data_IF_058672378181
#
_entry.id   IF_058672378181
#
_cell.length_a   1.000
_cell.length_b   1.000
_cell.length_c   1.000
_cell.angle_alpha   90.00
_cell.angle_beta   90.00
_cell.angle_gamma   90.00
#
_symmetry.space_group_name_H-M   'P 1'
#
loop_
_entity.id
_entity.type
_entity.pdbx_description
1 polymer ?
#
# COMPACT_ATOMS: atom_id res chain seq x y z
N UNK A 1 -33.04 14.20 -6.69
CA UNK A 1 -33.79 12.70 -7.42
C UNK A 1 -33.35 12.42 -6.45
N UNK A 2 -33.87 11.36 -5.13
CA UNK A 2 -33.55 10.07 -4.06
C UNK A 2 -33.28 8.97 -4.93
N UNK A 3 -31.90 8.91 -5.76
CA UNK A 3 -31.60 7.36 -6.21
C UNK A 3 -31.95 6.34 -5.29
N UNK A 4 -32.76 4.78 -5.34
CA UNK A 4 -33.09 4.14 -4.39
C UNK A 4 -31.53 3.42 -4.08
N UNK A 5 -31.69 3.06 -2.98
CA UNK A 5 -30.16 3.00 -2.36
C UNK A 5 -29.87 1.61 -2.35
N UNK A 6 -29.03 0.64 -3.30
CA UNK A 6 -28.87 -0.75 -3.28
C UNK A 6 -29.38 -1.89 -2.59
N UNK A 7 -30.02 -2.40 -2.57
CA UNK A 7 -30.33 -3.46 -1.76
C UNK A 7 -28.84 -3.92 -0.83
N UNK A 8 -28.88 -3.79 0.78
CA UNK A 8 -27.86 -4.38 1.34
C UNK A 8 -27.64 -5.69 1.22
N UNK A 9 -27.04 -6.19 0.35
CA UNK A 9 -26.72 -7.33 0.07
C UNK A 9 -25.27 -8.00 -0.51
N UNK A 10 -24.46 -8.70 -0.03
CA UNK A 10 -23.67 -9.27 -0.88
C UNK A 10 -23.38 -9.52 -2.38
N UNK A 11 -22.16 -8.69 -2.91
CA UNK A 11 -22.36 -9.15 -4.50
C UNK A 11 -21.62 -7.75 -5.33
N UNK A 12 -21.86 -8.21 -6.82
CA UNK A 12 -21.71 -6.80 -7.29
C UNK A 12 -22.66 -6.23 -7.23
N UNK A 13 -22.74 -4.48 -7.08
CA UNK A 13 -23.55 -3.44 -7.36
C UNK A 13 -23.33 -2.43 -8.35
N UNK A 14 -24.36 -2.03 -9.38
CA UNK A 14 -24.13 -1.32 -10.40
C UNK A 14 -24.91 0.10 -9.90
N UNK A 15 -24.34 1.14 -9.54
CA UNK A 15 -24.91 2.45 -8.37
C UNK A 15 -24.72 3.50 -9.31
N UNK A 16 -25.79 3.99 -10.18
CA UNK A 16 -26.18 5.46 -10.45
C UNK A 16 -25.95 6.87 -10.03
N UNK A 17 -25.17 6.91 -10.25
CA UNK A 17 -24.53 8.57 -9.69
C UNK A 17 -24.39 9.71 -11.05
N UNK A 18 -25.45 10.25 -10.40
CA UNK A 18 -25.58 11.85 -11.81
C UNK A 18 -25.83 11.32 -13.32
N UNK A 19 -26.19 10.19 -13.80
CA UNK A 19 -26.81 9.22 -14.50
C UNK A 19 -25.80 8.83 -15.27
N UNK A 20 -24.86 8.37 -14.10
CA UNK A 20 -23.85 7.50 -14.83
C UNK A 20 -23.92 5.88 -13.66
N UNK A 21 -23.41 4.73 -14.28
CA UNK A 21 -23.52 3.69 -14.02
C UNK A 21 -22.13 3.45 -13.43
N UNK A 22 -21.99 3.56 -11.90
CA UNK A 22 -20.78 3.11 -11.03
C UNK A 22 -20.65 1.44 -10.66
N UNK A 23 -19.82 0.76 -11.04
CA UNK A 23 -19.54 -0.65 -10.49
C UNK A 23 -19.14 -0.87 -9.23
N UNK A 24 -19.59 -1.32 -8.38
CA UNK A 24 -18.94 -1.37 -7.13
C UNK A 24 -19.38 -2.92 -6.25
N UNK A 25 -18.71 -3.44 -5.56
CA UNK A 25 -18.59 -4.70 -4.83
C UNK A 25 -18.86 -5.08 -3.31
N UNK A 26 -20.12 -5.14 -2.58
CA UNK A 26 -20.45 -5.14 -1.31
C UNK A 26 -19.90 -6.80 -1.13
N UNK A 27 -19.16 -6.80 0.20
CA UNK A 27 -18.84 -7.77 0.92
C UNK A 27 -19.05 -7.80 2.55
N UNK A 28 -19.39 -8.79 2.90
CA UNK A 28 -19.74 -9.01 4.48
C UNK A 28 -20.45 -8.23 4.95
N UNK A 29 -22.14 -8.02 4.21
CA UNK A 29 -23.16 -6.83 4.86
C UNK A 29 -23.92 -7.79 6.57
N UNK A 30 -23.54 -9.78 6.61
CA UNK A 30 -23.30 -9.76 7.61
C UNK A 30 -23.13 -9.45 8.89
N UNK A 31 -21.76 -9.02 8.69
CA UNK A 31 -21.01 -8.36 9.58
C UNK A 31 -21.06 -6.74 9.84
N UNK A 32 -22.17 -6.25 9.35
CA UNK A 32 -22.69 -5.30 10.13
C UNK A 32 -23.03 -4.95 11.67
N UNK A 33 -22.04 -3.92 11.66
CA UNK A 33 -22.38 -3.72 13.26
C UNK A 33 -22.78 -2.18 13.57
N UNK A 34 -23.90 -1.56 14.40
CA UNK A 34 -24.16 -0.01 14.84
C UNK A 34 -22.92 0.29 15.28
N UNK A 35 -22.56 1.03 15.39
CA UNK A 35 -21.62 2.35 15.31
C UNK A 35 -19.58 1.74 14.73
N UNK A 36 -19.94 0.65 14.43
CA UNK A 36 -18.47 0.15 13.89
C UNK A 36 -18.31 1.39 12.12
N UNK A 37 -17.42 0.76 11.46
CA UNK A 37 -17.02 1.15 10.42
C UNK A 37 -17.64 0.35 9.09
N UNK A 38 -17.81 1.28 8.11
CA UNK A 38 -17.96 0.26 6.35
C UNK A 38 -16.55 1.06 5.92
N UNK A 39 -15.45 0.23 5.64
CA UNK A 39 -14.64 -0.20 4.94
C UNK A 39 -14.63 0.23 3.37
N UNK A 40 -14.85 1.31 3.07
CA UNK A 40 -14.28 1.17 1.77
C UNK A 40 -12.93 1.40 0.86
N UNK A 41 -13.04 0.56 -0.20
CA UNK A 41 -11.57 0.10 -0.84
C UNK A 41 -11.37 1.25 -2.33
N UNK A 42 -10.67 1.88 -2.54
CA UNK A 42 -10.18 2.53 -4.07
C UNK A 42 -9.15 1.72 -4.15
N UNK A 43 -9.02 1.75 -5.79
CA UNK A 43 -8.29 0.93 -6.39
C UNK A 43 -6.88 1.57 -6.64
N UNK A 44 -5.40 1.36 -6.61
CA UNK A 44 -4.71 2.16 -7.43
C UNK A 44 -4.72 1.65 -9.15
N UNK A 45 -3.87 2.12 -9.56
CA UNK A 45 -2.86 1.53 -11.09
C UNK A 45 -3.73 0.51 -11.28
N UNK A 46 -4.46 0.14 -12.34
CA UNK A 46 -4.81 -1.39 -13.19
C UNK A 46 -3.34 -2.18 -13.41
N UNK A 47 -2.73 -3.14 -13.08
CA UNK A 47 -1.89 -3.69 -13.92
C UNK A 47 -2.45 -4.54 -14.96
N UNK A 48 -1.53 -5.48 -16.37
CA UNK A 48 -2.11 -5.55 -16.95
C UNK A 48 -3.32 -5.36 -17.70
N UNK A 49 -3.56 -3.81 -18.04
CA UNK A 49 -4.60 -2.93 -18.75
C UNK A 49 -4.84 -3.99 -20.35
N UNK A 50 -4.09 -4.16 -20.72
CA UNK A 50 -3.86 -4.49 -22.31
C UNK A 50 -5.04 -5.79 -22.07
N UNK A 51 -4.99 -6.62 -21.22
CA UNK A 51 -5.02 -8.09 -20.69
C UNK A 51 -6.51 -8.47 -19.73
N UNK A 52 -6.73 -7.17 -19.16
CA UNK A 52 -7.47 -7.14 -18.59
C UNK A 52 -9.17 -5.61 -18.39
N UNK A 53 -10.19 -6.86 -17.86
CA UNK A 53 -11.42 -5.88 -18.61
C UNK A 53 -12.03 -5.16 -17.23
N UNK A 54 -12.97 -4.09 -17.30
CA UNK A 54 -13.44 -3.15 -16.01
C UNK A 54 -14.29 -4.35 -16.00
N UNK A 55 -15.75 -4.13 -14.83
CA UNK A 55 -14.44 -3.36 -13.83
C UNK A 55 -13.56 -3.93 -12.41
N UNK A 56 -12.62 -3.03 -12.25
CA UNK A 56 -11.38 -3.38 -11.22
C UNK A 56 -11.50 -2.92 -9.96
N UNK A 57 -11.34 -4.24 -9.41
CA UNK A 57 -11.94 -4.27 -7.74
C UNK A 57 -10.41 -4.40 -6.77
N UNK A 58 -10.12 -3.48 -5.85
CA UNK A 58 -9.25 -3.64 -4.88
C UNK A 58 -10.06 -3.91 -3.44
N UNK A 59 -9.20 -4.71 -2.65
CA UNK A 59 -9.70 -4.53 -0.89
C UNK A 59 -9.75 -6.54 -0.80
N UNK A 60 -9.86 -7.52 -1.95
CA UNK A 60 -10.26 -8.71 -1.51
C UNK A 60 -9.53 -9.51 -0.61
N UNK A 61 -8.60 -9.04 -0.90
CA UNK A 61 -7.60 -9.72 0.84
C UNK A 61 -8.19 -9.09 2.67
N UNK A 62 -8.35 -7.82 2.48
CA UNK A 62 -8.58 -7.35 3.25
C UNK A 62 -9.94 -7.49 3.83
N UNK A 63 -11.22 -8.02 2.30
CA UNK A 63 -12.36 -8.54 2.85
C UNK A 63 -12.42 -9.67 3.69
N UNK A 64 -11.41 -10.60 3.59
CA UNK A 64 -11.53 -11.85 4.34
C UNK A 64 -11.10 -11.18 5.74
N UNK A 65 -9.73 -10.64 6.16
CA UNK A 65 -9.73 -10.67 7.29
C UNK A 65 -10.38 -8.95 8.25
N UNK A 66 -11.34 -8.75 7.46
CA UNK A 66 -11.80 -7.27 8.06
C UNK A 66 -13.02 -7.92 8.77
N UNK A 67 -13.45 -7.21 9.99
CA UNK A 67 -14.05 -7.42 11.00
C UNK A 67 -15.52 -6.66 10.76
N UNK A 68 -16.16 -5.80 9.23
CA UNK A 68 -17.17 -5.23 9.06
C UNK A 68 -17.70 -5.58 7.99
N UNK A 69 -18.44 -4.66 7.23
CA UNK A 69 -19.06 -4.43 5.89
C UNK A 69 -17.93 -3.85 5.20
N UNK A 70 -17.48 -4.35 3.72
CA UNK A 70 -16.79 -4.01 2.97
C UNK A 70 -17.34 -3.25 1.62
N UNK A 71 -17.18 -2.24 0.83
CA UNK A 71 -17.37 -1.65 0.25
C UNK A 71 -15.83 -1.34 -1.14
N UNK A 72 -15.66 -1.71 -2.13
CA UNK A 72 -14.78 -1.74 -3.11
C UNK A 72 -15.59 -0.60 -4.18
N UNK A 73 -15.14 0.17 -5.03
CA UNK A 73 -15.66 1.11 -6.27
C UNK A 73 -14.36 0.89 -7.21
N UNK A 74 -14.96 0.66 -8.04
CA UNK A 74 -14.49 0.51 -9.35
C UNK A 74 -14.52 2.23 -9.94
N UNK A 75 -12.92 2.14 -10.61
CA UNK A 75 -12.60 3.85 -10.78
C UNK A 75 -13.52 3.79 -12.46
N UNK A 76 -14.56 4.97 -12.63
CA UNK A 76 -15.07 4.62 -14.06
C UNK A 76 -13.75 5.28 -15.24
N UNK A 77 -13.07 6.11 -14.54
CA UNK A 77 -11.99 6.76 -15.47
C UNK A 77 -11.02 5.09 -16.47
N UNK A 78 -11.10 4.70 -15.57
CA UNK A 78 -10.14 3.04 -16.18
C UNK A 78 -10.81 2.15 -16.56
N UNK A 79 -12.25 2.56 -16.97
CA UNK A 79 -12.60 1.82 -17.71
C UNK A 79 -12.78 2.17 -19.61
N UNK A 80 -12.06 3.65 -19.45
CA UNK A 80 -11.70 3.92 -21.11
C UNK A 80 -10.28 3.05 -21.44
N UNK A 81 -10.09 3.07 -22.71
CA UNK A 81 -9.10 2.47 -23.40
C UNK A 81 -8.11 2.77 -22.77
N UNK A 82 -6.90 1.69 -22.31
CA UNK A 82 -5.30 2.54 -22.36
C UNK A 82 -5.28 2.79 -20.92
N UNK A 83 -6.25 3.91 -20.05
CA UNK A 83 -6.22 4.11 -19.09
C UNK A 83 -6.36 2.91 -17.68
N UNK A 84 -4.95 2.99 -17.14
CA UNK A 84 -4.31 2.10 -15.91
C UNK A 84 -5.05 3.19 -14.85
N UNK A 85 -5.10 4.37 -14.73
CA UNK A 85 -5.12 5.23 -13.24
C UNK A 85 -6.17 6.57 -14.01
N UNK A 86 -7.28 6.73 -13.46
CA UNK A 86 -7.80 7.91 -13.13
C UNK A 86 -8.26 8.74 -11.98
N UNK A 87 -7.40 8.09 -10.92
CA UNK A 87 -7.67 8.99 -9.58
C UNK A 87 -9.35 9.45 -9.25
N UNK A 88 -10.43 8.68 -9.70
CA UNK A 88 -11.90 8.66 -9.48
C UNK A 88 -11.98 10.54 -9.52
N UNK A 89 -10.99 10.98 -10.21
CA UNK A 89 -11.38 12.46 -10.72
C UNK A 89 -12.68 12.59 -11.72
N UNK A 90 -12.94 11.52 -12.57
CA UNK A 90 -14.22 11.40 -13.12
C UNK A 90 -14.35 11.66 -14.75
N UNK A 91 -14.92 11.90 -15.91
CA UNK A 91 -14.53 11.88 -16.81
C UNK A 91 -15.58 13.16 -17.67
N UNK A 92 -15.33 13.40 -19.37
CA UNK A 92 -16.36 14.22 -19.73
C UNK A 92 -17.78 14.08 -19.36
N UNK A 93 -18.53 15.04 -18.71
CA UNK A 93 -19.68 14.70 -18.30
C UNK A 93 -20.22 14.09 -17.02
N UNK A 94 -19.18 13.53 -16.27
CA UNK A 94 -19.22 13.11 -15.41
C UNK A 94 -18.22 14.37 -13.90
N UNK A 95 -17.83 14.69 -14.14
CA UNK A 95 -16.46 15.74 -13.66
C UNK A 95 -17.42 15.81 -11.89
N UNK A 96 -18.70 15.72 -11.94
CA UNK A 96 -18.98 15.36 -10.33
C UNK A 96 -19.18 14.39 -9.73
N UNK A 97 -17.94 12.89 -9.76
CA UNK A 97 -17.95 11.82 -9.65
C UNK A 97 -17.31 11.84 -8.09
N UNK A 98 -16.70 12.68 -7.76
CA UNK A 98 -16.14 12.80 -6.95
C UNK A 98 -16.72 13.48 -5.26
N UNK A 99 -17.73 14.00 -5.53
CA UNK A 99 -18.90 14.78 -4.81
C UNK A 99 -20.04 13.93 -5.09
N UNK A 100 -20.35 13.36 -5.72
CA UNK A 100 -20.95 12.03 -6.00
C UNK A 100 -20.83 10.59 -5.19
N UNK A 101 -19.13 10.16 -5.12
CA UNK A 101 -18.97 9.36 -4.44
C UNK A 101 -19.26 9.65 -3.03
N UNK A 102 -18.86 10.50 -2.40
CA UNK A 102 -18.12 11.32 -1.30
C UNK A 102 -20.40 11.22 -0.62
N UNK A 103 -21.36 11.75 -1.08
CA UNK A 103 -22.34 11.30 -0.70
C UNK A 103 -23.15 10.49 -0.95
N UNK A 104 -23.06 9.43 -1.52
CA UNK A 104 -23.01 7.95 -1.78
C UNK A 104 -22.72 7.36 -0.44
N UNK A 105 -21.01 7.38 -0.08
CA UNK A 105 -20.67 6.35 0.63
C UNK A 105 -21.42 7.33 2.56
N UNK A 106 -21.35 8.82 2.18
CA UNK A 106 -21.54 8.95 3.53
C UNK A 106 -22.82 8.69 4.09
N UNK A 107 -24.10 8.89 2.90
CA UNK A 107 -25.77 8.69 3.03
C UNK A 107 -25.59 7.03 3.24
N UNK A 108 -24.91 6.04 2.95
CA UNK A 108 -24.91 4.79 2.71
C UNK A 108 -24.35 3.95 4.18
N UNK A 109 -23.31 4.62 4.78
CA UNK A 109 -22.87 4.55 6.05
C UNK A 109 -23.69 4.80 7.23
N UNK A 110 -24.55 6.55 6.75
CA UNK A 110 -25.06 7.04 7.96
C UNK A 110 -26.11 6.05 7.82
N UNK A 111 -27.39 5.42 7.38
CA UNK A 111 -28.58 4.77 6.83
C UNK A 111 -28.33 3.59 8.08
N UNK A 112 -26.83 3.06 8.23
CA UNK A 112 -26.46 1.74 8.69
C UNK A 112 -25.89 2.36 10.50
N UNK A 113 -26.13 3.36 10.44
CA UNK A 113 -24.90 3.67 11.97
C UNK A 113 -23.54 3.44 12.13
N UNK A 114 -23.04 3.30 10.42
CA UNK A 114 -21.38 3.17 10.25
C UNK A 114 -20.99 4.67 10.50
N UNK A 115 -19.48 4.34 10.49
CA UNK A 115 -18.72 5.74 10.00
C UNK A 115 -18.01 5.32 9.18
N UNK A 116 -17.69 5.60 7.69
CA UNK A 116 -16.78 5.15 6.72
C UNK A 116 -15.09 5.65 6.98
N UNK A 117 -14.68 4.76 6.75
CA UNK A 117 -13.24 3.91 6.63
C UNK A 117 -12.63 3.89 5.71
N UNK A 118 -12.44 5.39 4.69
CA UNK A 118 -12.11 5.19 3.12
C UNK A 118 -10.11 4.78 3.03
N UNK A 119 -10.16 3.93 2.26
CA UNK A 119 -8.96 2.97 2.25
C UNK A 119 -8.44 2.78 0.89
N UNK A 120 -7.18 3.17 0.46
CA UNK A 120 -6.91 3.38 -0.86
C UNK A 120 -5.01 3.54 -1.12
N UNK A 121 -4.89 3.05 -2.11
CA UNK A 121 -2.56 3.04 -2.22
C UNK A 121 -2.80 4.15 -3.56
N UNK A 122 -1.51 4.66 -4.05
CA UNK A 122 -1.34 5.71 -4.89
C UNK A 122 -2.42 6.16 -5.49
N UNK A 123 -3.48 6.33 -6.44
CA UNK A 123 -4.45 6.96 -7.09
C UNK A 123 -5.69 6.63 -6.01
N UNK A 124 -5.52 5.44 -5.61
CA UNK A 124 -6.92 5.18 -4.82
C UNK A 124 -6.23 5.80 -3.58
N UNK A 125 -5.32 6.46 -2.98
CA UNK A 125 -4.92 7.12 -1.85
C UNK A 125 -5.41 8.42 -2.30
N UNK A 126 -4.82 8.62 -3.33
CA UNK A 126 -5.70 10.32 -3.60
C UNK A 126 -7.26 10.71 -3.24
N UNK A 127 -8.17 9.42 -3.85
CA UNK A 127 -9.17 9.05 -3.65
C UNK A 127 -10.05 8.97 -2.30
N UNK A 128 -8.84 8.64 -1.30
CA UNK A 128 -8.98 8.01 0.18
C UNK A 128 -9.14 9.90 0.92
N UNK A 129 -8.37 10.17 0.40
CA UNK A 129 -7.87 11.84 1.30
C UNK A 129 -8.95 12.42 0.19
N UNK A 130 -8.87 13.17 -1.08
CA UNK A 130 -10.27 13.84 -1.29
C UNK A 130 -11.38 13.62 -0.55
N UNK A 131 -12.36 12.35 -0.81
CA UNK A 131 -13.54 12.24 -0.43
C UNK A 131 -13.65 11.80 1.24
N UNK A 132 -12.45 11.85 1.73
CA UNK A 132 -12.70 12.10 3.42
C UNK A 132 -12.68 13.76 3.78
N UNK A 133 -11.78 14.59 2.79
CA UNK A 133 -12.21 15.76 2.97
C UNK A 133 -13.68 16.04 2.59
N UNK A 134 -14.26 15.78 1.56
CA UNK A 134 -15.75 16.18 0.97
C UNK A 134 -16.66 15.51 2.08
N UNK A 135 -16.42 14.24 2.68
CA UNK A 135 -17.28 13.94 4.18
C UNK A 135 -17.18 14.68 4.97
N UNK A 136 -16.10 15.21 5.55
CA UNK A 136 -15.82 15.75 6.88
C UNK A 136 -15.62 14.62 8.04
N UNK A 137 -15.80 15.64 9.20
CA UNK A 137 -15.64 14.81 10.69
C UNK A 137 -15.83 13.10 10.71
N UNK A 138 -17.14 12.92 9.99
CA UNK A 138 -17.61 11.46 9.96
C UNK A 138 -16.57 10.16 9.32
N UNK A 139 -15.73 10.85 8.35
CA UNK A 139 -14.50 10.11 7.52
C UNK A 139 -13.67 9.68 8.44
N UNK A 140 -12.76 8.72 8.55
CA UNK A 140 -11.63 7.98 8.17
C UNK A 140 -10.90 7.79 6.92
N UNK A 141 -9.91 8.05 7.15
CA UNK A 141 -8.74 7.60 5.63
C UNK A 141 -7.58 7.13 6.23
N UNK A 142 -7.12 6.38 5.80
CA UNK A 142 -6.08 5.44 5.63
C UNK A 142 -5.14 5.69 4.15
N UNK A 143 -4.81 6.56 4.01
CA UNK A 143 -3.97 6.54 2.63
C UNK A 143 -3.01 5.80 2.48
N UNK A 144 -1.79 5.48 1.47
CA UNK A 144 -1.18 4.92 1.33
C UNK A 144 -0.24 4.82 -0.03
N UNK A 145 1.00 5.94 -0.04
CA UNK A 145 2.04 6.05 -0.79
C UNK A 145 1.24 6.86 -1.67
N UNK A 146 0.07 7.79 -1.37
CA UNK A 146 -1.05 8.59 -2.00
C UNK A 146 -0.51 9.76 -2.98
N UNK A 147 -0.60 9.34 -4.26
CA UNK A 147 -0.45 10.88 -5.25
C UNK A 147 -2.09 12.13 -4.46
N UNK A 148 -1.37 13.12 -4.33
CA UNK A 148 -1.98 14.30 -3.78
C UNK A 148 -2.18 15.58 -4.47
N UNK A 149 -1.50 15.25 -5.67
CA UNK A 149 -2.09 15.97 -7.09
C UNK A 149 -1.68 15.23 -8.45
N UNK A 150 -2.55 14.78 -8.60
CA UNK A 150 -2.13 13.93 -10.02
C UNK A 150 -1.81 14.47 -11.30
N UNK A 151 -2.10 15.76 -11.11
CA UNK A 151 -0.95 16.94 -12.70
C UNK A 151 0.73 16.80 -12.30
N UNK A 152 0.94 16.18 -10.82
CA UNK A 152 2.76 16.15 -10.57
C UNK A 152 2.75 14.76 -10.38
N UNK A 153 2.28 13.66 -10.95
CA UNK A 153 2.26 12.54 -11.01
C UNK A 153 3.44 12.29 -12.71
N UNK A 154 3.99 10.59 -12.82
CA UNK A 154 4.28 10.84 -14.36
C UNK A 154 3.58 11.48 -15.45
N UNK A 155 4.17 11.64 -16.37
CA UNK A 155 3.21 12.57 -17.25
C UNK A 155 3.04 11.53 -18.48
N UNK A 156 3.28 10.25 -18.48
CA UNK A 156 2.39 9.59 -19.58
C UNK A 156 1.04 8.97 -19.18
N UNK A 157 1.14 8.35 -17.49
CA UNK A 157 -0.36 8.16 -17.16
C UNK A 157 -1.61 9.57 -17.05
N UNK A 158 -0.90 10.22 -16.63
CA UNK A 158 -1.81 12.12 -16.60
C UNK A 158 -2.18 11.92 -18.13
N UNK A 159 -0.93 12.01 -19.63
CA UNK A 159 -1.90 12.42 -20.25
C UNK A 159 -2.65 11.38 -20.88
N UNK A 160 -2.54 10.25 -20.87
CA UNK A 160 -3.61 9.56 -21.32
C UNK A 160 -4.58 9.31 -20.43
N UNK A 161 -4.80 9.77 -19.30
CA UNK A 161 -6.40 9.90 -18.63
C UNK A 161 -6.64 11.14 -19.27
N UNK A 162 -6.15 12.40 -19.59
CA UNK A 162 -6.23 13.46 -19.93
C UNK A 162 -7.33 13.09 -21.16
N UNK A 163 -6.24 12.82 -22.02
CA UNK A 163 -6.94 12.32 -23.92
C UNK A 163 -7.86 11.76 -23.74
N UNK A 164 -7.77 10.47 -23.19
CA UNK A 164 -9.16 9.56 -23.30
C UNK A 164 -10.32 9.74 -22.51
N UNK A 165 -10.12 10.52 -21.30
CA UNK A 165 -11.48 11.17 -20.19
C UNK A 165 -12.07 12.47 -20.37
N UNK A 166 -11.15 12.85 -21.03
CA UNK A 166 -11.80 14.33 -21.02
C UNK A 166 -11.04 14.96 -22.66
N UNK A 167 -10.87 14.62 -23.34
CA UNK A 167 -9.89 14.84 -25.14
C UNK A 167 -9.11 16.06 -24.76
N UNK A 168 -8.54 16.44 -23.53
CA UNK A 168 -7.28 17.41 -23.53
C UNK A 168 -6.10 17.39 -22.97
N UNK A 169 -5.17 17.76 -23.58
CA UNK A 169 -3.69 17.73 -23.57
C UNK A 169 -2.90 18.35 -21.97
N UNK A 170 -2.16 17.23 -21.55
CA UNK A 170 -1.83 17.76 -20.07
C UNK A 170 -0.97 19.28 -20.15
N UNK A 171 -1.37 20.24 -19.26
CA UNK A 171 -0.97 21.49 -19.15
C UNK A 171 -1.15 21.99 -18.13
N UNK A 172 -0.85 23.08 -17.62
CA UNK A 172 -1.95 23.85 -16.61
C UNK A 172 -2.53 24.06 -16.74
N UNK A 173 -3.20 24.89 -17.67
CA UNK A 173 -4.62 25.41 -18.25
C UNK A 173 -5.60 24.26 -18.20
N UNK A 174 -5.29 23.28 -18.56
CA UNK A 174 -6.05 22.22 -18.19
C UNK A 174 -6.24 22.13 -17.12
N UNK A 175 -5.62 21.65 -16.28
CA UNK A 175 -5.31 21.79 -14.72
C UNK A 175 -6.68 22.62 -14.16
N UNK A 176 -6.66 24.14 -14.46
CA UNK A 176 -7.44 25.13 -14.45
C UNK A 176 -8.88 24.61 -14.57
N UNK A 177 -8.91 24.30 -16.00
CA UNK A 177 -10.13 24.50 -16.41
C UNK A 177 -11.02 23.02 -16.14
N UNK A 178 -9.82 22.00 -15.40
CA UNK A 178 -10.78 20.82 -14.61
C UNK A 178 -11.10 21.42 -13.60
N UNK A 179 -10.74 22.01 -12.61
CA UNK A 179 -10.88 22.89 -11.27
C UNK A 179 -11.96 23.32 -11.28
N UNK A 180 -12.00 24.87 -12.30
CA UNK A 180 -13.13 25.35 -12.75
C UNK A 180 -14.66 24.38 -12.88
N UNK A 181 -14.52 23.30 -13.36
CA UNK A 181 -15.79 22.43 -13.68
C UNK A 181 -16.01 21.51 -12.51
N UNK A 182 -15.27 21.70 -11.41
CA UNK A 182 -15.04 21.60 -10.02
C UNK A 182 -14.81 20.11 -9.62
N UNK A 183 -14.05 19.14 -10.97
CA UNK A 183 -12.76 18.18 -10.49
C UNK A 183 -12.06 18.56 -9.03
N UNK A 184 -11.96 17.67 -8.30
CA UNK A 184 -11.06 18.23 -7.55
C UNK A 184 -9.38 17.38 -8.14
N UNK A 185 -8.25 18.25 -8.05
CA UNK A 185 -7.08 17.62 -8.76
C UNK A 185 -6.03 17.62 -7.91
N UNK A 186 -5.94 18.41 -7.11
CA UNK A 186 -5.00 18.54 -5.62
C UNK A 186 -6.06 18.91 -4.39
N UNK A 187 -4.90 17.90 -3.38
CA UNK A 187 -5.28 17.90 -2.32
C UNK A 187 -4.55 18.64 -1.38
N UNK A 188 -2.98 18.71 -1.93
CA UNK A 188 -2.22 19.47 -0.41
C UNK A 188 -2.59 20.93 -0.35
N UNK A 189 -3.41 21.67 -0.66
CA UNK A 189 -3.72 22.54 -0.45
C UNK A 189 -5.36 22.90 0.59
N UNK A 190 -5.80 21.71 0.82
CA UNK A 190 -7.07 21.29 1.68
C UNK A 190 -7.21 21.23 3.34
N UNK A 191 -8.07 21.83 4.02
CA UNK A 191 -7.51 21.55 5.34
C UNK A 191 -8.12 20.01 5.99
N UNK A 192 -7.38 19.84 6.43
CA UNK A 192 -7.93 18.07 7.09
C UNK A 192 -8.00 18.13 8.78
N UNK A 193 -8.77 19.56 9.46
CA UNK A 193 -8.61 19.57 10.53
C UNK A 193 -9.98 18.74 10.92
N UNK A 194 -11.36 18.51 10.35
CA UNK A 194 -12.33 17.91 10.18
C UNK A 194 -12.58 16.47 10.09
N UNK A 195 -11.77 15.85 8.95
CA UNK A 195 -11.60 14.24 8.87
C UNK A 195 -10.26 14.16 9.94
N UNK A 196 -10.58 12.27 10.25
CA UNK A 196 -9.26 11.84 10.72
C UNK A 196 -8.53 11.09 9.88
N UNK A 197 -7.29 11.33 9.20
CA UNK A 197 -6.20 11.12 8.04
C UNK A 197 -4.70 10.38 8.76
N UNK A 198 -4.97 9.15 8.47
CA UNK A 198 -3.42 8.77 8.49
C UNK A 198 -3.06 8.29 7.20
N UNK A 199 -1.87 9.05 6.87
CA UNK A 199 -1.21 8.64 5.35
C UNK A 199 -0.04 8.03 6.10
N UNK A 200 0.28 7.13 5.10
CA UNK A 200 1.70 5.49 5.21
C UNK A 200 2.69 5.99 3.83
N UNK A 201 3.53 7.06 4.26
CA UNK A 201 4.49 7.06 2.90
C UNK A 201 6.55 6.12 2.82
N UNK A 202 6.08 5.43 2.00
CA UNK A 202 6.90 4.69 1.61
C UNK A 202 8.60 5.88 0.76
N UNK A 203 9.19 5.70 2.49
CA UNK A 203 10.75 6.36 2.38
C UNK A 203 11.32 6.42 1.25
N UNK A 204 11.68 5.23 0.49
CA UNK A 204 11.95 5.00 -0.57
C UNK A 204 11.61 5.44 -2.10
N UNK A 205 10.30 5.96 -1.90
CA UNK A 205 9.36 6.57 -2.99
C UNK A 205 9.89 8.06 -3.91
N UNK A 206 11.30 8.53 -3.88
CA UNK A 206 12.12 9.67 -3.99
C UNK A 206 10.55 10.32 -4.57
N UNK A 207 10.29 10.39 -6.02
CA UNK A 207 9.04 10.70 -6.84
C UNK A 207 8.07 11.47 -5.85
N UNK A 208 7.04 10.37 -5.14
CA UNK A 208 6.10 10.93 -4.13
C UNK A 208 6.64 11.77 -2.99
N UNK A 209 7.82 11.24 -2.03
CA UNK A 209 8.30 12.45 -1.36
C UNK A 209 8.18 13.62 -1.80
N UNK A 210 9.03 13.82 -2.50
CA UNK A 210 9.42 15.20 -3.82
C UNK A 210 7.94 15.75 -3.88
N UNK A 211 7.09 14.94 -4.81
CA UNK A 211 6.03 15.63 -5.32
C UNK A 211 4.47 15.46 -4.66
N UNK A 212 4.41 14.72 -3.93
CA UNK A 212 2.90 14.10 -2.98
C UNK A 212 3.16 14.44 -1.36
N UNK A 213 4.42 14.49 -1.01
CA UNK A 213 4.28 13.93 0.34
C UNK A 213 5.04 15.64 1.33
N UNK A 214 5.99 16.35 0.35
CA UNK A 214 6.59 17.27 0.66
C UNK A 214 5.60 18.40 1.26
N UNK A 215 4.03 18.59 0.93
CA UNK A 215 3.20 19.56 1.52
C UNK A 215 3.38 19.26 3.62
N UNK A 216 3.55 17.84 3.34
CA UNK A 216 3.45 17.53 4.71
C UNK A 216 4.83 17.75 5.77
N UNK A 217 5.81 17.39 5.22
CA UNK A 217 7.12 17.89 6.16
C UNK A 217 8.45 17.70 4.94
N UNK A 218 9.23 18.46 5.37
CA UNK A 218 10.75 18.81 4.51
C UNK A 218 11.18 16.55 4.68
N UNK A 219 11.96 16.37 3.53
CA UNK A 219 12.20 15.00 3.29
C UNK A 219 13.41 14.92 3.56
N UNK A 220 14.48 15.81 4.02
CA UNK A 220 15.81 15.67 4.63
C UNK A 220 16.40 15.23 5.89
N UNK A 221 14.84 15.56 6.45
CA UNK A 221 14.66 15.22 7.98
C UNK A 221 14.02 13.77 8.33
N UNK A 222 13.88 13.26 7.83
CA UNK A 222 12.75 11.89 7.55
C UNK A 222 14.16 10.80 8.11
N UNK A 223 13.57 10.26 9.12
CA UNK A 223 14.21 8.71 9.86
C UNK A 223 13.49 7.76 9.12
N UNK A 224 13.59 6.21 9.30
CA UNK A 224 13.17 5.23 9.57
C UNK A 224 11.64 5.16 10.91
N UNK A 225 10.13 4.84 10.76
CA UNK A 225 9.51 5.33 11.34
C UNK A 225 8.86 6.44 12.24
N UNK A 226 9.58 7.79 11.21
CA UNK A 226 9.42 9.15 11.67
C UNK A 226 7.49 8.93 11.73
N UNK A 227 7.43 9.76 12.37
CA UNK A 227 6.16 10.43 12.45
C UNK A 227 5.48 11.94 12.43
N UNK A 228 4.26 12.30 12.18
CA UNK A 228 3.61 13.49 12.80
C UNK A 228 2.83 13.97 11.89
N UNK A 229 2.43 15.72 12.44
CA UNK A 229 0.68 15.99 12.09
C UNK A 229 1.05 17.28 11.89
N UNK A 230 0.65 17.22 10.09
CA UNK A 230 0.55 18.67 9.81
C UNK A 230 -1.05 18.64 9.20
N UNK A 231 -1.91 19.95 8.91
CA UNK A 231 -2.95 20.32 8.58
C UNK A 231 -4.60 19.25 9.06
N UNK A 232 -4.09 18.64 10.03
CA UNK A 232 -5.40 17.72 10.22
C UNK A 232 -4.54 16.06 9.71
N UNK A 233 -3.65 15.93 8.84
CA UNK A 233 -3.29 14.65 8.16
C UNK A 233 -2.29 14.16 9.26
N UNK A 234 -1.97 13.37 10.41
CA UNK A 234 -0.90 12.54 11.14
C UNK A 234 -0.61 11.71 9.48
N UNK A 235 0.90 11.17 9.90
CA UNK A 235 1.43 10.77 8.73
C UNK A 235 2.80 10.11 9.49
N UNK A 236 2.72 8.39 9.13
CA UNK A 236 4.06 7.63 9.12
C UNK A 236 4.71 7.36 7.91
N UNK A 237 5.83 7.74 7.90
CA UNK A 237 7.20 7.12 7.17
C UNK A 237 7.73 5.87 7.82
N UNK A 238 7.72 4.73 6.83
CA UNK A 238 8.61 3.49 6.60
C UNK A 238 9.35 2.99 5.12
N UNK A 239 10.17 2.18 5.48
CA UNK A 239 10.49 1.55 4.21
C UNK A 239 10.54 0.69 3.80
N UNK A 240 9.18 0.43 3.51
CA UNK A 240 8.92 -0.42 2.56
C UNK A 240 9.50 -1.42 1.29
N UNK A 241 9.89 -0.88 0.56
CA UNK A 241 11.25 -0.78 -0.15
C UNK A 241 11.49 0.77 -1.07
N UNK A 242 12.55 0.16 -2.06
CA UNK A 242 12.72 1.06 -3.21
C UNK A 242 12.07 1.40 -4.35
N UNK A 243 11.65 2.77 -4.54
CA UNK A 243 11.31 3.16 -5.43
C UNK A 243 9.40 3.25 -4.98
N UNK A 244 8.40 3.08 -6.12
CA UNK A 244 7.33 3.10 -5.66
C UNK A 244 6.39 1.65 -5.25
N UNK A 245 6.43 1.67 -3.94
CA UNK A 245 6.58 0.46 -3.07
C UNK A 245 4.78 0.14 -2.41
N UNK A 246 4.19 -0.89 -2.34
CA UNK A 246 3.53 -0.87 -1.57
C UNK A 246 3.66 -1.63 0.09
N UNK A 247 2.89 -0.76 0.99
CA UNK A 247 2.98 -0.90 2.34
C UNK A 247 2.92 -2.16 2.72
N UNK A 248 3.20 -2.73 3.71
CA UNK A 248 3.24 -3.80 4.02
C UNK A 248 2.34 -4.06 4.91
N UNK A 249 0.96 -5.40 4.13
CA UNK A 249 0.02 -5.72 4.34
C UNK A 249 -0.16 -5.99 6.32
N UNK A 250 0.83 -5.66 6.58
CA UNK A 250 0.84 -5.90 8.51
C UNK A 250 0.34 -4.91 8.71
N UNK A 251 1.55 -3.54 8.58
CA UNK A 251 1.06 -2.56 8.84
C UNK A 251 -0.27 -1.83 8.55
N UNK A 252 -1.03 -2.17 7.23
CA UNK A 252 -2.01 -1.52 6.55
C UNK A 252 -3.21 -2.48 7.88
N UNK A 253 -3.26 -3.71 7.72
CA UNK A 253 -4.28 -4.87 8.89
C UNK A 253 -3.86 -4.19 10.12
N UNK A 254 -2.61 -3.76 10.73
CA UNK A 254 -2.86 -3.01 11.95
C UNK A 254 -3.30 -1.80 12.43
N UNK A 255 -3.19 -0.82 11.12
CA UNK A 255 -3.50 0.23 11.09
C UNK A 255 -5.69 0.31 11.07
N UNK A 256 -5.89 -0.53 10.18
CA UNK A 256 -7.48 -1.19 9.96
C UNK A 256 -8.11 -1.13 11.42
N UNK A 257 -7.27 -2.40 12.00
CA UNK A 257 -7.77 -2.97 13.12
C UNK A 257 -7.51 -2.09 14.12
N UNK A 258 -6.73 -1.05 13.99
CA UNK A 258 -6.78 -0.10 15.84
C UNK A 258 -7.35 0.57 15.57
N UNK A 259 -7.76 1.20 13.70
CA UNK A 259 -8.96 1.90 13.76
C UNK A 259 -10.26 1.30 14.36
N UNK A 260 -10.70 0.25 13.50
CA UNK A 260 -11.89 -0.61 13.70
C UNK A 260 -11.94 -0.36 15.48
N UNK A 261 -11.28 -0.63 16.21
CA UNK A 261 -11.27 -1.19 17.50
C UNK A 261 -11.54 0.24 18.00
N UNK A 262 -11.63 1.75 17.85
CA UNK A 262 -11.55 2.54 18.27
C UNK A 262 -10.20 3.56 18.46
N UNK A 263 -9.16 3.24 18.15
CA UNK A 263 -8.23 3.73 18.93
C UNK A 263 -8.05 5.35 18.02
N UNK A 264 -7.65 6.58 18.28
CA UNK A 264 -7.04 7.21 17.65
C UNK A 264 -6.02 7.18 16.32
N UNK A 265 -6.07 8.29 15.49
CA UNK A 265 -5.03 7.92 14.76
C UNK A 265 -3.25 7.89 15.29
N UNK A 266 -3.03 8.89 15.94
CA UNK A 266 -2.46 9.28 17.15
C UNK A 266 -2.00 7.89 17.86
N UNK A 267 -2.84 6.76 18.09
CA UNK A 267 -2.21 5.86 18.77
C UNK A 267 -2.07 4.59 17.89
N UNK A 268 -2.79 4.78 16.50
CA UNK A 268 -2.18 4.07 15.82
C UNK A 268 -0.45 3.88 15.41
N UNK A 269 -1.16 5.50 15.17
CA UNK A 269 0.52 5.24 14.86
C UNK A 269 1.32 5.01 16.25
N UNK A 270 1.70 5.33 17.19
CA UNK A 270 2.18 4.56 18.06
C UNK A 270 2.44 3.28 18.09
N UNK A 271 1.30 2.56 17.80
CA UNK A 271 1.18 0.86 18.06
C UNK A 271 2.05 1.05 16.74
N UNK A 272 1.98 1.50 15.42
CA UNK A 272 2.87 0.67 14.30
C UNK A 272 4.12 1.45 14.79
N UNK A 273 4.51 2.29 15.66
CA UNK A 273 5.64 2.31 16.32
C UNK A 273 6.83 1.32 17.02
N UNK A 274 5.69 1.42 17.86
CA UNK A 274 5.87 0.44 18.91
C UNK A 274 5.82 -1.55 18.53
N UNK A 275 5.34 -1.76 17.84
CA UNK A 275 5.24 -3.03 17.25
C UNK A 275 6.55 -2.99 16.12
N UNK A 276 7.02 -2.10 15.27
CA UNK A 276 8.00 -2.72 14.10
C UNK A 276 8.94 -0.94 13.81
N UNK A 277 8.91 -0.12 15.26
CA UNK A 277 10.00 0.29 14.99
C UNK A 277 10.54 1.09 16.54
N UNK A 278 10.96 0.17 17.83
CA UNK A 278 11.23 0.69 18.90
C UNK A 278 12.33 1.48 18.85
N UNK A 279 11.75 2.41 20.21
CA UNK A 279 13.22 3.46 20.24
C UNK A 279 14.55 3.14 20.98
N UNK A 280 14.45 1.76 21.46
CA UNK A 280 15.97 1.29 22.10
C UNK A 280 16.47 0.58 21.10
N UNK A 281 16.66 0.62 19.94
CA UNK A 281 17.26 0.39 18.46
C UNK A 281 17.77 1.88 18.11
N UNK A 282 19.20 1.87 17.54
CA UNK A 282 19.67 2.95 17.15
C UNK A 282 19.38 2.86 15.56
N UNK A 283 18.34 3.18 15.08
CA UNK A 283 17.98 3.53 13.99
C UNK A 283 19.21 3.79 13.24
N UNK A 284 20.22 3.70 12.50
CA UNK A 284 21.36 4.48 11.92
C UNK A 284 20.53 5.62 11.12
N UNK A 285 20.56 6.69 11.00
CA UNK A 285 20.14 7.78 9.94
C UNK A 285 20.78 7.43 8.82
N UNK A 286 20.25 7.71 7.69
CA UNK A 286 20.06 7.24 6.20
C UNK A 286 21.82 7.37 5.94
N UNK A 287 22.51 5.86 6.19
CA UNK A 287 24.12 6.39 6.00
C UNK A 287 24.39 6.21 4.79
N UNK A 288 25.44 6.74 4.40
CA UNK A 288 25.98 7.16 3.21
C UNK A 288 27.23 5.87 3.31
N UNK A 289 27.40 5.02 3.18
CA UNK A 289 27.98 4.21 2.96
C UNK A 289 29.09 4.44 1.47
N UNK A 290 30.50 4.88 1.55
CA UNK A 290 31.38 4.74 0.50
C UNK A 290 31.47 3.16 0.25
N UNK A 291 31.46 2.81 -1.29
CA UNK A 291 32.09 1.30 -1.86
C UNK A 291 33.24 1.50 -1.93
N UNK A 292 34.30 0.34 -2.02
CA UNK A 292 35.48 0.30 -2.33
C UNK A 292 36.72 0.91 -3.30
N UNK A 293 35.54 2.17 -4.07
CA UNK A 293 35.86 3.21 -5.21
C UNK A 293 35.49 4.63 -4.56
N UNK A 294 34.92 5.23 -3.38
CA UNK A 294 34.39 6.12 -2.86
C UNK A 294 33.16 6.91 -3.33
N UNK A 295 32.31 5.69 -4.06
CA UNK A 295 31.39 6.36 -4.66
C UNK A 295 30.83 5.78 -3.41
N UNK A 296 29.56 7.08 -3.18
CA UNK A 296 28.07 7.34 -2.14
C UNK A 296 27.51 5.86 -2.56
N UNK A 297 27.19 5.30 -1.92
CA UNK A 297 26.02 3.96 -2.37
C UNK A 297 24.94 4.31 -1.27
N UNK A 298 23.35 4.83 -1.67
CA UNK A 298 22.83 4.31 -0.20
C UNK A 298 22.53 3.31 -0.25
N UNK A 299 22.43 3.08 1.02
CA UNK A 299 21.75 1.96 1.83
C UNK A 299 21.10 0.83 1.30
N UNK A 300 21.25 -0.79 1.90
CA UNK A 300 21.63 -1.93 1.79
C UNK A 300 20.05 -2.60 0.62
N UNK A 301 19.16 -2.22 0.55
CA UNK A 301 18.29 -2.48 -0.37
C UNK A 301 18.37 -2.79 -1.95
N UNK A 302 19.60 -2.07 -2.44
CA UNK A 302 20.05 -2.46 -3.45
C UNK A 302 21.49 -3.58 -3.72
N UNK A 303 20.94 -4.72 -3.22
CA UNK A 303 22.70 -6.20 -3.56
C UNK A 303 22.66 -5.94 -4.88
N UNK A 304 24.25 -5.71 -4.95
CA UNK A 304 24.88 -6.13 -6.63
C UNK A 304 25.28 -7.59 -6.28
N UNK A 305 24.55 -8.80 -7.36
CA UNK A 305 24.82 -9.66 -7.70
C UNK A 305 25.15 -10.24 -8.79
N UNK A 306 26.17 -10.88 -9.00
CA UNK A 306 26.83 -10.87 -10.59
C UNK A 306 26.52 -10.14 -11.48
N UNK A 307 27.07 -8.46 -11.48
CA UNK A 307 26.31 -7.45 -12.13
C UNK A 307 24.74 -6.88 -12.46
N UNK A 308 23.77 -7.88 -11.56
CA UNK A 308 22.09 -7.51 -11.94
C UNK A 308 22.31 -6.55 -10.00
N UNK A 309 21.69 -5.62 -9.75
CA UNK A 309 20.80 -5.14 -8.59
C UNK A 309 19.47 -5.13 -8.09
N UNK A 310 19.44 -6.24 -7.08
CA UNK A 310 18.54 -6.88 -6.44
C UNK A 310 17.97 -5.78 -5.34
N UNK A 311 16.40 -5.66 -5.15
CA UNK A 311 16.30 -4.84 -4.52
C UNK A 311 15.51 -6.07 -3.45
N UNK A 312 15.64 -6.56 -2.16
CA UNK A 312 15.33 -7.77 -1.10
C UNK A 312 13.59 -7.27 -1.09
N UNK A 313 13.96 -5.76 -0.48
CA UNK A 313 12.05 -5.31 -0.30
C UNK A 313 11.13 -5.41 -0.91
N UNK A 314 11.45 -5.60 -2.33
CA UNK A 314 10.59 -5.73 -3.13
C UNK A 314 10.70 -6.83 -4.33
N UNK A 315 11.44 -7.79 -4.02
CA UNK A 315 11.72 -8.56 -5.41
C UNK A 315 10.63 -9.78 -5.58
N UNK A 316 10.10 -9.58 -7.04
CA UNK A 316 8.95 -10.24 -7.46
C UNK A 316 9.65 -11.67 -7.88
N UNK A 317 9.68 -12.76 -7.61
CA UNK A 317 9.80 -13.56 -7.84
C UNK A 317 9.02 -14.40 -9.09
N UNK A 318 7.71 -14.34 -9.30
CA UNK A 318 7.04 -14.74 -10.53
C UNK A 318 7.06 -13.14 -11.34
N UNK A 319 8.13 -12.39 -11.77
CA UNK A 319 8.27 -11.50 -13.05
C UNK A 319 9.69 -11.23 -13.11
N UNK A 320 10.74 -11.66 -12.16
CA UNK A 320 12.20 -11.78 -12.72
C UNK A 320 12.87 -13.55 -13.20
N UNK A 321 13.10 -13.61 -14.32
CA UNK A 321 13.18 -15.20 -15.02
C UNK A 321 14.26 -15.80 -14.28
N UNK A 322 15.17 -14.98 -13.94
CA UNK A 322 16.45 -15.68 -13.65
C UNK A 322 17.14 -15.08 -12.04
N UNK A 323 16.82 -16.33 -11.37
CA UNK A 323 16.90 -16.38 -10.13
C UNK A 323 18.35 -16.84 -10.20
N UNK A 324 19.47 -16.30 -9.70
CA UNK A 324 20.71 -16.82 -9.07
C UNK A 324 20.76 -17.57 -8.04
N UNK A 325 22.08 -18.70 -8.29
CA UNK A 325 22.57 -19.57 -6.66
C UNK A 325 22.57 -18.63 -5.65
N UNK A 326 23.30 -17.46 -5.90
CA UNK A 326 22.60 -16.54 -4.64
C UNK A 326 21.57 -16.08 -4.12
N UNK A 327 20.69 -15.68 -4.92
CA UNK A 327 19.53 -15.64 -4.86
C UNK A 327 18.90 -17.27 -3.63
N UNK A 328 18.79 -17.89 -4.75
CA UNK A 328 18.15 -19.61 -4.13
C UNK A 328 18.93 -19.44 -2.80
N UNK A 329 20.04 -18.79 -2.34
CA UNK A 329 21.05 -19.08 -1.16
C UNK A 329 21.13 -18.32 0.27
N UNK A 330 20.16 -16.86 -0.76
CA UNK A 330 19.55 -16.13 0.76
C UNK A 330 21.41 -15.38 1.36
N UNK A 331 22.28 -16.38 0.78
CA UNK A 331 23.60 -15.56 1.74
C UNK A 331 23.70 -13.94 1.46
N UNK A 332 23.08 -13.25 0.66
CA UNK A 332 22.93 -12.13 0.14
C UNK A 332 22.17 -11.36 1.60
N UNK A 333 20.82 -11.72 1.81
CA UNK A 333 20.49 -11.31 3.19
C UNK A 333 21.50 -11.57 3.89
N UNK A 334 22.03 -12.34 4.50
CA UNK A 334 22.92 -12.56 5.99
C UNK A 334 23.56 -11.16 6.53
N UNK A 335 24.47 -10.02 5.69
CA UNK A 335 25.09 -9.16 6.07
C UNK A 335 23.94 -7.71 6.93
N UNK A 336 22.58 -8.18 6.09
CA UNK A 336 21.54 -7.15 6.83
C UNK A 336 20.97 -7.40 7.98
N UNK A 337 21.13 -8.75 8.87
CA UNK A 337 21.39 -9.37 9.57
C UNK A 337 22.25 -8.92 10.89
N UNK A 338 22.99 -8.18 10.52
CA UNK A 338 24.41 -7.98 11.33
C UNK A 338 24.19 -7.44 12.64
N UNK A 339 24.29 -8.80 13.74
CA UNK A 339 24.58 -8.76 15.08
C UNK A 339 24.25 -7.38 15.65
N UNK A 340 23.01 -7.75 16.49
CA UNK A 340 22.10 -7.43 17.81
C UNK A 340 20.84 -6.29 18.02
N UNK A 341 20.35 -6.30 17.04
CA UNK A 341 19.49 -5.19 16.85
C UNK A 341 18.09 -5.85 15.23
N UNK A 342 16.81 -6.58 15.89
CA UNK A 342 15.95 -6.44 15.47
C UNK A 342 15.33 -5.05 14.53
N UNK A 343 14.89 -4.85 13.13
CA UNK A 343 14.67 -3.35 12.87
C UNK A 343 14.15 -3.67 11.56
N UNK A 344 13.62 -2.80 10.53
CA UNK A 344 13.07 -2.83 9.20
C UNK A 344 13.86 -3.60 9.12
N UNK A 345 15.09 -3.82 8.81
CA UNK A 345 15.79 -5.00 7.78
C UNK A 345 15.43 -6.62 8.09
N UNK A 346 14.95 -6.56 8.98
CA UNK A 346 14.31 -8.01 9.83
C UNK A 346 12.73 -8.34 8.87
N UNK A 347 12.25 -7.46 9.16
CA UNK A 347 10.98 -7.75 8.00
C UNK A 347 10.97 -7.26 6.82
N UNK A 348 12.42 -6.91 6.36
CA UNK A 348 13.07 -6.81 4.66
C UNK A 348 12.84 -8.21 4.52
N UNK A 349 14.16 -9.07 4.92
CA UNK A 349 14.66 -10.65 5.25
C UNK A 349 13.23 -11.11 4.65
N UNK A 350 12.19 -10.91 6.05
CA UNK A 350 11.51 -11.87 6.50
C UNK A 350 10.45 -11.84 5.13
N UNK A 351 9.72 -10.60 4.29
CA UNK A 351 9.56 -10.57 3.09
C UNK A 351 9.40 -10.99 1.89
N UNK A 352 11.39 -11.33 1.75
CA UNK A 352 11.55 -11.61 0.45
C UNK A 352 11.60 -13.54 0.78
N UNK A 353 11.77 -13.76 2.21
CA UNK A 353 11.60 -15.44 2.67
C UNK A 353 10.21 -15.57 1.77
N UNK A 354 9.15 -15.36 2.59
CA UNK A 354 7.90 -15.45 2.60
C UNK A 354 7.51 -15.43 0.83
N UNK A 355 8.39 -14.63 0.14
CA UNK A 355 8.00 -14.18 -1.04
C UNK A 355 8.41 -15.47 -2.11
N UNK A 356 10.17 -15.63 -1.66
CA UNK A 356 10.86 -16.76 -2.05
C UNK A 356 9.76 -18.13 -2.24
N UNK A 357 9.06 -18.45 -0.82
CA UNK A 357 8.88 -19.55 -0.14
C UNK A 357 7.59 -20.10 -1.23
N UNK A 358 6.39 -19.28 -1.25
CA UNK A 358 5.14 -19.02 -2.27
C UNK A 358 5.80 -19.35 -3.67
N UNK A 359 6.56 -18.65 -4.08
CA UNK A 359 7.18 -18.98 -5.44
C UNK A 359 7.81 -20.39 -5.75
N UNK A 360 8.67 -20.86 -5.17
CA UNK A 360 9.23 -21.97 -4.72
C UNK A 360 8.09 -23.25 -4.32
N UNK A 361 6.92 -23.24 -4.03
CA UNK A 361 5.82 -24.17 -4.01
C UNK A 361 5.49 -24.40 -5.01
N UNK A 362 5.15 -23.08 -5.95
CA UNK A 362 4.30 -22.58 -7.11
C UNK A 362 5.00 -23.82 -8.12
N UNK A 363 6.31 -23.54 -8.31
CA UNK A 363 7.37 -23.93 -9.78
C UNK A 363 7.92 -24.98 -9.41
N UNK A 364 7.53 -26.52 -8.50
CA UNK A 364 8.05 -27.76 -8.47
C UNK A 364 8.50 -28.06 -7.31
N UNK A 365 7.87 -26.73 -5.79
CA UNK A 365 8.25 -27.72 -4.59
C UNK A 365 9.74 -26.92 -4.13
N UNK A 366 10.35 -27.28 -3.19
CA UNK A 366 11.60 -27.06 -2.69
C UNK A 366 12.62 -27.11 -3.86
N UNK A 367 12.81 -26.66 -4.69
CA UNK A 367 14.21 -27.70 -5.86
C UNK A 367 14.88 -28.07 -5.16
N UNK A 368 15.70 -29.15 -5.71
CA UNK A 368 16.89 -29.92 -4.79
C UNK A 368 18.21 -29.05 -5.58
N UNK A 369 18.56 -27.96 -4.67
CA UNK A 369 19.48 -27.09 -4.27
C UNK A 369 21.40 -27.82 -4.09
N UNK A 370 22.11 -27.48 -4.43
CA UNK A 370 23.50 -27.88 -3.60
C UNK A 370 23.59 -27.93 -2.24
N UNK A 371 24.36 -28.90 -1.32
CA UNK A 371 23.56 -28.76 -0.04
C UNK A 371 24.12 -27.56 0.58
N UNK A 372 25.56 -26.94 0.16
CA UNK A 372 25.86 -25.81 0.46
C UNK A 372 25.01 -24.24 0.47
N UNK A 373 24.00 -24.14 -0.82
CA UNK A 373 22.95 -23.57 -0.51
C UNK A 373 21.68 -23.93 0.13
N UNK A 374 21.33 -24.61 0.17
CA UNK A 374 20.26 -25.16 0.93
C UNK A 374 21.06 -25.04 2.19
N UNK A 375 22.35 -24.81 3.00
CA UNK A 375 22.87 -24.71 4.06
C UNK A 375 22.57 -23.17 4.57
N UNK A 376 22.80 -22.35 3.59
CA UNK A 376 22.88 -21.19 3.90
C UNK A 376 21.87 -20.81 4.16
N UNK A 377 20.31 -20.93 3.28
CA UNK A 377 18.98 -21.07 3.54
C UNK A 377 18.71 -21.18 5.10
N UNK A 378 18.89 -22.00 5.45
CA UNK A 378 19.00 -22.78 6.68
C UNK A 378 20.11 -21.98 8.00
N UNK A 379 21.15 -21.08 7.78
CA UNK A 379 21.43 -20.35 8.66
C UNK A 379 20.40 -18.97 8.68
N UNK A 380 20.12 -18.90 7.71
CA UNK A 380 19.13 -17.53 8.00
C UNK A 380 17.97 -17.74 8.45
N UNK A 381 17.29 -19.00 8.43
CA UNK A 381 16.27 -19.36 9.18
C UNK A 381 16.06 -19.66 10.21
N UNK A 382 17.68 -20.05 10.85
CA UNK A 382 17.30 -20.26 12.42
C UNK A 382 18.03 -19.23 13.14
N UNK A 383 18.75 -18.34 12.47
CA UNK A 383 18.66 -16.82 12.99
C UNK A 383 17.39 -16.20 13.23
N UNK A 384 16.51 -16.11 12.12
CA UNK A 384 15.33 -15.68 12.01
C UNK A 384 13.66 -16.11 12.86
N UNK A 385 13.99 -17.36 13.47
CA UNK A 385 13.25 -18.44 14.27
C UNK A 385 13.03 -17.81 15.55
N UNK A 386 14.02 -17.02 16.60
CA UNK A 386 13.71 -16.51 17.57
C UNK A 386 13.17 -15.51 17.44
N UNK A 387 13.50 -14.28 16.96
CA UNK A 387 12.58 -13.33 16.74
C UNK A 387 11.06 -13.44 16.35
N UNK A 388 11.32 -14.43 15.69
CA UNK A 388 9.31 -14.62 15.46
C UNK A 388 8.60 -14.82 16.82
N UNK A 389 9.43 -15.58 17.68
CA UNK A 389 9.09 -15.23 19.44
C UNK A 389 8.94 -14.25 20.02
N UNK A 390 9.84 -13.22 19.48
CA UNK A 390 10.41 -11.76 20.54
C UNK A 390 8.92 -11.51 20.36
N UNK A 391 9.09 -10.91 19.01
CA UNK A 391 8.56 -9.74 18.31
C UNK A 391 7.17 -10.18 18.17
N UNK A 392 6.22 -9.20 18.93
CA UNK A 392 4.63 -9.82 18.52
C UNK A 392 4.07 -9.97 17.30
N UNK A 393 4.30 -8.67 16.33
CA UNK A 393 4.10 -8.78 14.85
C UNK A 393 4.55 -9.03 14.13
N UNK A 394 5.50 -10.21 14.72
CA UNK A 394 6.41 -11.69 13.55
C UNK A 394 5.52 -12.79 14.42
N UNK A 395 5.01 -13.03 15.55
CA UNK A 395 4.45 -13.85 15.77
C UNK A 395 3.80 -15.03 15.02
N UNK A 396 2.82 -14.30 13.96
CA UNK A 396 1.77 -14.88 13.01
C UNK A 396 2.97 -15.54 11.89
N UNK A 397 4.19 -15.64 11.85
CA UNK A 397 5.18 -16.00 10.56
C UNK A 397 5.62 -16.75 11.32
N UNK A 398 6.02 -17.13 12.88
CA UNK A 398 6.49 -18.16 13.35
C UNK A 398 6.54 -20.02 13.22
N UNK A 399 5.19 -19.94 12.80
CA UNK A 399 4.84 -21.39 12.18
C UNK A 399 5.01 -21.67 10.97
N UNK A 400 5.28 -20.24 9.87
CA UNK A 400 5.44 -20.48 8.48
C UNK A 400 7.43 -20.75 8.72
N UNK A 401 7.98 -19.93 9.23
CA UNK A 401 9.56 -20.15 9.72
C UNK A 401 10.24 -21.33 9.94
N UNK A 402 9.01 -21.92 10.94
CA UNK A 402 9.55 -23.55 11.49
C UNK A 402 9.24 -24.43 10.39
N UNK A 403 8.74 -24.62 9.79
CA UNK A 403 7.96 -25.30 8.69
C UNK A 403 8.56 -25.09 7.90
N UNK A 404 9.13 -23.87 7.09
CA UNK A 404 10.20 -23.61 5.95
C UNK A 404 11.79 -24.31 6.77
N UNK A 405 11.98 -23.82 7.66
CA UNK A 405 13.25 -24.66 8.49
C UNK A 405 13.35 -25.93 8.10
N UNK A 406 12.18 -27.10 9.11
CA UNK A 406 12.50 -28.22 8.83
C UNK A 406 12.21 -28.91 7.80
N UNK A 407 11.67 -28.17 6.86
CA UNK A 407 11.82 -29.11 5.12
C UNK A 407 13.47 -28.91 4.63
N UNK A 408 13.66 -27.52 4.72
CA UNK A 408 15.08 -27.37 4.49
C UNK A 408 16.38 -28.43 5.13
N UNK A 409 16.13 -28.79 6.50
CA UNK A 409 16.90 -29.14 7.14
C UNK A 409 16.91 -31.17 6.23
N UNK A 410 15.24 -31.67 6.00
CA UNK A 410 15.42 -32.57 5.33
C UNK A 410 15.65 -32.80 3.86
N UNK A 411 16.15 -31.81 3.31
CA UNK A 411 17.13 -31.68 2.19
C UNK A 411 18.27 -31.82 2.14
N UNK A 412 19.07 -31.74 3.62
CA UNK A 412 20.39 -32.33 3.80
C UNK A 412 20.22 -33.29 3.54
N UNK A 413 19.27 -34.17 4.52
CA UNK A 413 19.52 -35.19 5.16
C UNK A 413 19.19 -36.62 4.46
N UNK A 414 18.87 -36.06 2.94
CA UNK A 414 18.17 -36.65 2.12
C UNK A 414 19.30 -37.31 0.97
N UNK A 415 20.60 -35.74 1.02
CA UNK A 415 21.91 -35.96 -0.24
C UNK A 415 22.46 -36.91 0.88
#
# INVERSE_FOLDING_TARGET
MDGANPAWQDGALLVELDGHQVPMMLKNTEKTQPGGQLLVVFNGAVRNRSESFPPFFSGAGLARSYPGPVLSISDPGTHQNEVNLAWYAGLTGFESLQRQLAKFIHQTAKQRSLKPLLVGSSGGGFASLCLAWLIGKDATALAMNPQTDFFRYFSSPVARYLEACFDLPRTPETQRALEERGVITTVQSLDFTEPRILLLQNMFDTHHLAHHFRFLAETEDLQHGTSGLKQGVDWFVAPWGFGHQRVWPEHVQMAINGIHDGLTITEVVHLLQEQFYPTDFALEPMGQTENEEGQQERFPMLLKSNGATLNIGTYDFDEEAEVTEEIHGWGIIHPLLSRSSPGPDLYRALYFILHWAKWAFKHEGMISHPPHVVQKRIDVLHWLSPWMEEIPALKPHAETIKLLLEAEFNQITVT
#
